data_IF_535948114427
#
_entry.id   IF_535948114427
#
_cell.length_a   1.000
_cell.length_b   1.000
_cell.length_c   1.000
_cell.angle_alpha   90.00
_cell.angle_beta   90.00
_cell.angle_gamma   90.00
#
_symmetry.space_group_name_H-M   'P 1'
#
loop_
_entity.id
_entity.type
_entity.pdbx_description
1 polymer ?
#
# COMPACT_ATOMS: atom_id res chain seq x y z
N UNK A 1 58.75 32.05 33.24
CA UNK A 1 58.16 32.08 34.52
C UNK A 1 56.80 32.27 34.24
N UNK A 2 55.97 31.90 34.81
CA UNK A 2 54.39 32.26 35.03
C UNK A 2 53.68 31.97 34.10
N UNK A 3 52.61 30.93 33.92
CA UNK A 3 51.52 30.10 34.29
C UNK A 3 50.01 30.71 33.63
N UNK A 4 49.38 30.08 33.09
CA UNK A 4 47.80 29.97 33.59
C UNK A 4 47.08 29.31 31.85
N UNK A 5 46.20 28.59 32.09
CA UNK A 5 45.13 27.90 32.80
C UNK A 5 44.54 26.99 31.85
N UNK A 6 44.45 25.56 32.57
CA UNK A 6 43.71 24.96 32.05
C UNK A 6 42.01 25.12 31.67
N UNK A 7 41.62 24.25 30.80
CA UNK A 7 39.98 24.08 30.45
C UNK A 7 39.18 24.63 29.37
N UNK A 8 38.39 24.79 28.66
CA UNK A 8 37.37 23.03 28.48
C UNK A 8 36.78 23.18 27.27
N UNK A 9 36.95 21.82 26.85
CA UNK A 9 35.73 21.35 26.22
C UNK A 9 34.89 22.07 25.33
N UNK A 10 34.92 22.57 23.74
CA UNK A 10 33.65 22.82 23.33
C UNK A 10 33.56 21.66 21.54
N UNK A 11 33.22 20.81 21.77
CA UNK A 11 32.10 20.04 20.48
C UNK A 11 31.41 20.32 20.05
N UNK A 12 31.40 21.14 18.70
CA UNK A 12 30.28 21.14 17.95
C UNK A 12 29.79 19.94 17.50
N UNK A 13 28.55 19.57 18.55
CA UNK A 13 27.77 18.42 18.06
C UNK A 13 26.92 19.02 16.53
N UNK A 14 26.94 18.09 15.49
CA UNK A 14 27.05 18.96 14.28
C UNK A 14 26.91 17.34 13.06
N UNK A 15 26.13 16.25 13.82
CA UNK A 15 25.78 15.10 13.17
C UNK A 15 24.26 14.67 12.81
N UNK A 16 23.39 16.04 12.68
CA UNK A 16 21.83 15.25 12.99
C UNK A 16 21.43 15.19 11.74
N UNK A 17 21.77 15.98 10.60
CA UNK A 17 21.40 15.64 9.55
C UNK A 17 21.85 14.53 8.17
N UNK A 18 21.98 13.62 8.61
CA UNK A 18 22.01 12.42 7.62
C UNK A 18 21.42 11.11 7.93
N UNK A 19 20.37 11.43 8.79
CA UNK A 19 19.41 10.00 9.59
C UNK A 19 18.17 10.27 8.20
N UNK A 20 17.56 11.19 7.54
CA UNK A 20 16.82 11.64 7.11
C UNK A 20 16.59 11.02 5.54
N UNK A 21 17.70 10.44 5.45
CA UNK A 21 17.84 9.89 3.64
C UNK A 21 18.06 8.57 3.38
N UNK A 22 17.45 7.10 4.65
CA UNK A 22 17.49 6.26 4.06
C UNK A 22 16.29 5.62 4.85
N UNK A 23 15.19 6.12 4.34
CA UNK A 23 13.97 4.81 4.91
C UNK A 23 14.05 3.61 4.33
N UNK A 24 14.12 2.72 5.66
CA UNK A 24 14.18 1.60 5.38
C UNK A 24 12.92 1.11 3.93
N UNK A 25 13.44 -0.37 3.80
CA UNK A 25 12.33 -0.63 2.84
C UNK A 25 10.71 -1.11 2.98
N UNK A 26 10.47 -1.17 4.85
CA UNK A 26 9.81 -1.39 5.97
C UNK A 26 8.99 -0.02 5.89
N UNK A 27 9.78 1.35 5.77
CA UNK A 27 9.17 1.78 6.09
C UNK A 27 8.69 2.95 5.11
N UNK A 28 8.88 2.84 3.80
CA UNK A 28 8.33 2.93 2.84
C UNK A 28 7.15 2.23 2.14
N UNK A 29 7.21 0.84 2.48
CA UNK A 29 5.78 0.06 2.27
C UNK A 29 4.59 0.96 3.30
N UNK A 30 5.21 1.14 4.71
CA UNK A 30 4.20 1.35 5.71
C UNK A 30 3.54 2.88 5.21
N UNK A 31 4.38 3.90 4.46
CA UNK A 31 4.11 4.70 3.96
C UNK A 31 3.31 4.30 2.69
N UNK A 32 3.45 3.98 1.80
CA UNK A 32 2.10 3.57 0.94
C UNK A 32 1.23 2.76 1.60
N UNK A 33 0.99 2.13 2.01
CA UNK A 33 -0.41 1.19 2.82
C UNK A 33 -0.88 2.59 3.38
N UNK A 34 -0.31 3.47 4.57
CA UNK A 34 -1.15 5.05 4.48
C UNK A 34 -1.20 6.03 3.70
N UNK A 35 -0.72 5.66 2.39
CA UNK A 35 -1.27 6.61 1.56
C UNK A 35 -2.21 5.91 0.39
N UNK A 36 -2.18 4.76 0.34
CA UNK A 36 -3.57 3.42 -0.06
C UNK A 36 -4.90 3.98 0.59
N UNK A 37 -4.59 3.94 1.89
CA UNK A 37 -6.19 4.37 3.28
C UNK A 37 -6.64 5.61 2.86
N UNK A 38 -5.29 6.90 2.80
CA UNK A 38 -5.72 8.16 2.60
C UNK A 38 -6.64 7.88 1.01
N UNK A 39 -6.60 7.43 0.05
CA UNK A 39 -7.19 7.60 -0.98
C UNK A 39 -8.87 7.03 -1.06
N UNK A 40 -9.13 6.42 -0.11
CA UNK A 40 -10.07 5.93 0.08
C UNK A 40 -11.48 7.08 0.44
N UNK A 41 -11.13 8.43 0.55
CA UNK A 41 -11.08 9.54 0.75
C UNK A 41 -11.23 10.29 -0.25
N UNK A 42 -10.48 9.87 -1.29
CA UNK A 42 -10.30 10.66 -2.56
C UNK A 42 -11.61 10.43 -3.92
N UNK A 43 -11.78 10.95 -5.00
CA UNK A 43 -12.36 10.81 -6.25
C UNK A 43 -12.20 9.75 -6.48
N UNK A 44 -12.93 8.77 -7.21
CA UNK A 44 -12.32 7.18 -7.75
C UNK A 44 -11.66 7.53 -9.04
N UNK A 45 -11.92 8.72 -9.63
CA UNK A 45 -11.36 8.45 -11.08
C UNK A 45 -9.54 8.82 -10.49
N UNK A 46 -9.60 9.32 -9.79
CA UNK A 46 -8.00 9.69 -9.25
C UNK A 46 -7.55 8.46 -8.19
N UNK A 47 -8.19 7.99 -7.59
CA UNK A 47 -7.72 6.79 -6.67
C UNK A 47 -7.57 5.33 -7.74
N UNK A 48 -8.27 5.15 -8.52
CA UNK A 48 -7.92 3.66 -8.80
C UNK A 48 -7.13 3.92 -10.03
N UNK A 49 -6.55 4.37 -10.58
CA UNK A 49 -4.98 4.46 -11.41
C UNK A 49 -4.01 4.39 -10.42
N UNK A 50 -3.84 4.85 -9.44
CA UNK A 50 -2.94 4.69 -8.14
C UNK A 50 -3.11 3.62 -7.59
N UNK A 51 -4.06 3.10 -7.15
CA UNK A 51 -4.30 1.83 -6.46
C UNK A 51 -4.49 0.45 -7.15
N UNK A 52 -4.81 0.77 -8.66
CA UNK A 52 -4.20 -0.33 -9.82
C UNK A 52 -2.80 -0.55 -9.64
N UNK A 53 -2.11 0.43 -9.82
CA UNK A 53 -0.27 0.69 -10.01
C UNK A 53 0.04 -0.04 -8.68
N UNK A 54 -0.37 0.16 -7.65
CA UNK A 54 0.11 -0.58 -6.50
C UNK A 54 0.24 -1.99 -6.54
N UNK A 55 -1.22 -2.09 -6.60
CA UNK A 55 -1.44 -3.74 -6.87
C UNK A 55 -0.63 -4.72 -7.99
N UNK A 56 -0.35 -3.57 -9.45
CA UNK A 56 0.76 -4.57 -10.39
C UNK A 56 1.96 -4.15 -9.79
N UNK A 57 2.38 -3.45 -9.11
CA UNK A 57 3.71 -3.53 -8.54
C UNK A 57 4.34 -5.09 -7.74
N UNK A 58 5.51 -4.59 -7.82
CA UNK A 58 7.14 -5.24 -7.21
C UNK A 58 6.18 -5.23 -5.43
N UNK A 59 5.58 -4.53 -4.56
CA UNK A 59 5.59 -4.61 -3.25
C UNK A 59 4.91 -6.29 -2.60
N UNK A 60 5.29 -6.04 -1.33
CA UNK A 60 5.03 -7.10 -0.34
C UNK A 60 3.41 -7.75 -0.80
N UNK A 61 2.88 -8.80 -0.31
CA UNK A 61 1.57 -9.43 -0.27
C UNK A 61 0.73 -8.36 0.59
N UNK A 62 0.96 -7.79 1.47
CA UNK A 62 0.41 -7.18 2.53
C UNK A 62 0.21 -5.56 2.19
N UNK A 63 1.29 -4.80 1.29
CA UNK A 63 1.08 -3.85 0.33
C UNK A 63 -0.14 -3.85 -0.61
N UNK A 64 -0.20 -5.03 -1.52
CA UNK A 64 -1.52 -5.51 -2.67
C UNK A 64 -2.19 -5.61 -1.91
N UNK A 65 -3.14 -6.69 -0.36
CA UNK A 65 -4.13 -6.83 -0.23
C UNK A 65 -4.47 -5.22 0.46
N UNK A 66 -3.67 -4.30 0.74
CA UNK A 66 -4.16 -3.71 1.39
C UNK A 66 -4.77 -2.54 0.17
N UNK A 67 -3.87 -2.40 -1.23
CA UNK A 67 -4.46 -1.68 -2.30
C UNK A 67 -5.32 -2.74 -3.01
N UNK A 68 -5.90 -4.15 -3.20
CA UNK A 68 -6.63 -4.67 -3.36
C UNK A 68 -8.92 -4.16 -2.29
N UNK A 69 -8.18 -3.78 -1.03
CA UNK A 69 -9.38 -3.57 -0.17
C UNK A 69 -9.59 -2.43 -0.01
N UNK A 70 -8.83 -1.38 -0.51
CA UNK A 70 -9.08 0.05 -0.85
C UNK A 70 -9.59 0.47 -2.70
N UNK A 71 -9.16 -1.14 -3.23
CA UNK A 71 -10.25 -1.04 -5.06
C UNK A 71 -11.16 -1.49 -4.74
N UNK A 72 -11.70 -2.67 -3.24
CA UNK A 72 -13.21 -2.71 -2.95
C UNK A 72 -14.11 -1.99 -2.47
N UNK A 73 -13.12 -1.00 -2.01
CA UNK A 73 -13.90 0.49 -1.91
C UNK A 73 -14.39 1.54 -2.97
N UNK A 74 -14.01 1.23 -4.22
CA UNK A 74 -14.12 2.13 -5.50
C UNK A 74 -15.25 1.63 -6.02
N UNK A 75 -16.45 2.22 -5.93
CA UNK A 75 -17.62 1.92 -7.03
C UNK A 75 -17.75 2.16 -8.57
N UNK A 76 -16.85 1.44 -8.96
CA UNK A 76 -16.08 1.77 -10.10
C UNK A 76 -16.17 0.44 -11.08
N UNK A 77 -16.23 0.08 -12.46
CA UNK A 77 -16.25 -0.76 -13.44
C UNK A 77 -15.13 -1.77 -13.33
N UNK A 78 -14.04 -1.15 -13.73
CA UNK A 78 -12.67 -1.44 -13.70
C UNK A 78 -12.68 -1.82 -12.33
N UNK A 79 -12.44 -1.23 -11.34
CA UNK A 79 -12.03 -1.96 -10.30
C UNK A 79 -12.86 -3.31 -9.86
N UNK A 80 -14.34 -3.34 -10.09
CA UNK A 80 -14.46 -4.83 -10.25
C UNK A 80 -13.92 -5.56 -10.87
N UNK A 81 -13.82 -5.76 -12.38
CA UNK A 81 -13.01 -6.16 -13.35
C UNK A 81 -11.75 -6.58 -13.29
N UNK A 82 -10.95 -5.73 -12.30
CA UNK A 82 -9.38 -6.03 -11.92
C UNK A 82 -9.62 -6.67 -10.30
N UNK A 83 -10.44 -6.76 -9.33
CA UNK A 83 -10.62 -7.91 -8.25
C UNK A 83 -10.92 -9.40 -8.52
N UNK A 84 -12.16 -9.30 -10.23
CA UNK A 84 -12.04 -10.20 -10.82
C UNK A 84 -11.39 -10.92 -11.22
N UNK A 85 -10.25 -9.99 -11.88
CA UNK A 85 -8.74 -10.74 -12.13
C UNK A 85 -8.11 -11.57 -11.40
N UNK A 86 -7.74 -10.95 -10.42
CA UNK A 86 -6.86 -11.03 -9.31
C UNK A 86 -7.44 -12.22 -8.30
N UNK A 87 -8.72 -12.57 -8.24
CA UNK A 87 -9.94 -13.82 -7.75
C UNK A 87 -9.28 -14.97 -8.82
N UNK A 88 -9.01 -14.77 -10.36
CA UNK A 88 -8.72 -15.78 -10.81
C UNK A 88 -7.37 -16.25 -11.08
N UNK A 89 -6.42 -14.83 -11.27
CA UNK A 89 -4.87 -15.23 -11.60
C UNK A 89 -4.16 -14.94 -10.70
N UNK A 90 -4.35 -14.28 -9.42
CA UNK A 90 -3.66 -13.62 -8.22
C UNK A 90 -2.61 -15.03 -7.36
N UNK A 91 -2.18 -14.56 -6.81
CA UNK A 91 -1.37 -15.76 -5.81
C UNK A 91 -2.14 -16.14 -4.88
N UNK A 92 -1.78 -17.61 -4.01
CA UNK A 92 -2.70 -17.98 -3.22
C UNK A 92 -3.08 -16.87 -1.86
N UNK A 93 -2.80 -16.36 -1.15
CA UNK A 93 -3.19 -15.20 -0.90
C UNK A 93 -3.97 -14.03 -1.64
N UNK A 94 -3.71 -13.85 -2.43
CA UNK A 94 -4.10 -12.39 -3.08
C UNK A 94 -5.65 -13.38 -3.59
N UNK A 95 -5.40 -14.13 -4.01
CA UNK A 95 -6.79 -14.42 -4.82
C UNK A 95 -8.01 -15.20 -3.16
N UNK A 96 -7.29 -15.35 -2.41
CA UNK A 96 -8.38 -15.32 -1.31
C UNK A 96 -9.05 -14.51 -0.84
N UNK A 97 -7.72 -13.36 -0.76
CA UNK A 97 -8.17 -12.13 -0.33
C UNK A 97 -9.07 -11.28 -1.22
N UNK A 98 -9.52 -11.66 -2.88
CA UNK A 98 -10.12 -11.21 -3.87
C UNK A 98 -11.79 -11.49 -3.49
N UNK A 99 -11.31 -13.06 -3.60
CA UNK A 99 -12.63 -13.96 -2.94
C UNK A 99 -13.64 -13.44 -1.77
N UNK A 100 -12.79 -12.74 -1.14
CA UNK A 100 -13.40 -12.60 0.33
C UNK A 100 -13.52 -10.96 0.21
N UNK A 101 -12.94 -10.48 -0.75
CA UNK A 101 -13.84 -8.97 -0.96
C UNK A 101 -14.94 -8.78 -1.44
N UNK A 102 -15.35 -10.08 -2.52
CA UNK A 102 -16.27 -9.97 -3.46
C UNK A 102 -17.27 -10.23 -2.83
N UNK A 103 -17.02 -11.48 -1.64
CA UNK A 103 -18.35 -11.93 -1.03
C UNK A 103 -19.09 -10.84 0.15
N UNK A 104 -18.07 -10.09 0.65
CA UNK A 104 -18.30 -9.28 1.89
C UNK A 104 -19.17 -7.91 0.72
N UNK A 105 -18.57 -7.48 -0.25
CA UNK A 105 -19.28 -6.31 -0.90
C UNK A 105 -21.05 -6.87 -1.51
N UNK A 106 -21.05 -8.23 -1.79
CA UNK A 106 -22.08 -8.68 -2.43
C UNK A 106 -22.62 -8.40 -3.52
N UNK A 107 -21.82 -7.63 -4.32
CA UNK A 107 -22.66 -7.19 -5.66
C UNK A 107 -22.41 -7.90 -6.50
N UNK A 108 -23.98 -7.92 -7.26
CA UNK A 108 -24.23 -9.13 -8.23
C UNK A 108 -23.66 -9.86 -9.34
N UNK A 109 -22.81 -8.91 -10.26
CA UNK A 109 -22.23 -9.09 -11.31
C UNK A 109 -20.84 -9.25 -10.60
N UNK A 110 -20.11 -9.29 -10.00
CA UNK A 110 -18.68 -9.86 -9.54
C UNK A 110 -19.52 -11.18 -9.43
N UNK A 111 -20.11 -11.34 -8.16
CA UNK A 111 -20.81 -12.43 -8.00
C UNK A 111 -20.73 -13.68 -8.99
N UNK A 112 -21.82 -13.09 -9.82
CA UNK A 112 -21.89 -14.02 -11.09
C UNK A 112 -20.33 -13.90 -12.00
N UNK A 113 -19.50 -13.45 -11.67
CA UNK A 113 -18.31 -13.46 -12.43
C UNK A 113 -17.45 -14.55 -11.13
N UNK A 114 -17.71 -14.42 -10.60
CA UNK A 114 -17.19 -15.63 -9.77
C UNK A 114 -17.49 -17.00 -9.61
N UNK A 115 -18.61 -17.28 -9.99
CA UNK A 115 -19.71 -18.29 -9.75
C UNK A 115 -18.92 -19.00 -11.64
N UNK A 116 -18.47 -18.35 -12.80
CA UNK A 116 -18.65 -18.56 -14.01
C UNK A 116 -16.81 -18.95 -14.02
N UNK A 117 -16.22 -19.18 -13.14
CA UNK A 117 -15.02 -19.74 -13.03
C UNK A 117 -14.43 -21.26 -12.58
N UNK A 118 -15.95 -21.60 -12.18
CA UNK A 118 -15.86 -23.01 -11.34
C UNK A 118 -16.93 -23.68 -12.17
N UNK A 119 -17.33 -22.86 -13.63
CA UNK A 119 -17.83 -23.88 -14.42
C UNK A 119 -16.81 -24.58 -15.44
#
# INVERSE_FOLDING_TARGET
MLTGLRTLLLLPVLIGSVVAAQSTDSEREELKIAALEALMSSPSERALPLVMRVLDGDGSDELKERALFVLSQIDHPDAHDRILTVARNGSPELREEAIRMIGIAGDKDTLAGLAEMYE
#
